data_IF_992554524784
#
_entry.id   IF_992554524784
#
_cell.length_a   1.000
_cell.length_b   1.000
_cell.length_c   1.000
_cell.angle_alpha   90.00
_cell.angle_beta   90.00
_cell.angle_gamma   90.00
#
_symmetry.space_group_name_H-M   'P 1'
#
loop_
_entity.id
_entity.type
_entity.pdbx_description
1 polymer ?
#
# COMPACT_ATOMS: atom_id res chain seq x y z
N UNK A 1 -46.60 8.23 3.34
CA UNK A 1 -45.82 7.81 3.75
C UNK A 1 -44.20 7.97 2.90
N UNK A 2 -43.85 8.99 3.30
CA UNK A 2 -42.24 9.44 2.31
C UNK A 2 -41.15 8.87 2.67
N UNK A 3 -40.94 7.64 2.02
CA UNK A 3 -39.26 7.06 2.56
C UNK A 3 -38.34 8.05 2.27
N UNK A 4 -37.67 8.37 3.06
CA UNK A 4 -36.32 9.05 3.15
C UNK A 4 -35.38 8.46 2.02
N UNK A 5 -35.29 9.01 0.64
CA UNK A 5 -34.15 9.18 0.36
C UNK A 5 -32.73 9.13 1.34
N UNK A 6 -32.27 8.27 1.39
CA UNK A 6 -31.32 8.75 1.97
C UNK A 6 -30.21 9.19 1.25
N UNK A 7 -29.45 10.20 0.85
CA UNK A 7 -28.45 10.77 0.52
C UNK A 7 -27.04 9.77 0.72
N UNK A 8 -27.21 9.05 -0.91
CA UNK A 8 -25.86 8.13 -0.80
C UNK A 8 -24.95 9.55 -1.23
N UNK A 9 -23.76 9.42 -0.07
CA UNK A 9 -22.73 10.21 -0.51
C UNK A 9 -22.49 9.96 -2.04
N UNK A 10 -22.27 10.75 -2.59
CA UNK A 10 -21.77 10.35 -3.95
C UNK A 10 -20.26 11.52 -3.60
N UNK A 11 -19.54 10.21 -3.08
CA UNK A 11 -17.76 10.77 -3.07
C UNK A 11 -17.89 11.27 -4.66
N UNK A 12 -16.81 12.39 -4.39
CA UNK A 12 -16.33 12.73 -5.54
C UNK A 12 -15.54 11.66 -5.88
N UNK A 13 -15.21 11.43 -7.24
CA UNK A 13 -14.00 10.38 -7.80
C UNK A 13 -12.68 10.37 -7.29
N UNK A 14 -12.11 12.00 -7.13
CA UNK A 14 -11.04 12.65 -6.17
C UNK A 14 -11.08 12.35 -4.99
N UNK A 15 -12.00 12.29 -4.01
CA UNK A 15 -12.12 11.49 -2.66
C UNK A 15 -12.18 10.44 -3.01
N UNK A 16 -13.00 9.17 -3.43
CA UNK A 16 -12.18 7.46 -3.55
C UNK A 16 -10.79 7.62 -3.54
N UNK A 17 -10.12 8.19 -5.16
CA UNK A 17 -8.73 7.83 -5.43
C UNK A 17 -7.96 8.70 -4.24
N UNK A 18 -8.22 8.99 -3.35
CA UNK A 18 -7.54 9.89 -2.46
C UNK A 18 -7.29 8.93 -1.22
N UNK A 19 -8.59 8.30 -1.05
CA UNK A 19 -8.58 7.55 0.31
C UNK A 19 -7.94 6.14 -0.56
N UNK A 20 -8.15 5.92 -1.56
CA UNK A 20 -7.24 4.50 -1.97
C UNK A 20 -5.58 4.60 -2.03
N UNK A 21 -5.36 5.94 -2.71
CA UNK A 21 -4.06 6.28 -2.80
C UNK A 21 -3.43 6.00 -0.81
N UNK A 22 -4.42 6.75 0.17
CA UNK A 22 -3.41 6.55 1.49
C UNK A 22 -3.55 5.10 1.94
N UNK A 23 -4.54 4.36 1.26
CA UNK A 23 -5.00 2.74 1.97
C UNK A 23 -3.30 2.32 1.18
N UNK A 24 -3.19 2.01 0.05
CA UNK A 24 -2.04 1.75 -0.40
C UNK A 24 -0.96 2.39 0.10
N UNK A 25 -0.83 3.48 0.36
CA UNK A 25 0.43 3.99 1.35
C UNK A 25 0.70 3.18 2.65
N UNK A 26 -0.51 3.06 3.24
CA UNK A 26 -0.57 2.56 4.65
C UNK A 26 0.49 1.25 4.63
N UNK A 27 -0.56 0.72 3.89
CA UNK A 27 -0.02 -1.02 3.20
C UNK A 27 1.58 -0.94 2.88
N UNK A 28 2.04 -0.17 2.18
CA UNK A 28 3.47 0.16 1.83
C UNK A 28 4.30 0.33 2.61
N UNK A 29 3.69 1.60 4.03
CA UNK A 29 4.40 1.20 5.29
C UNK A 29 4.31 0.09 6.03
N UNK A 30 3.27 -0.72 6.11
CA UNK A 30 3.36 -1.80 7.11
C UNK A 30 4.43 -3.11 6.62
N UNK A 31 4.33 -3.16 5.23
CA UNK A 31 5.37 -3.96 4.52
C UNK A 31 6.91 -3.59 4.86
N UNK A 32 7.31 -2.04 4.40
CA UNK A 32 8.37 -1.78 5.35
C UNK A 32 9.02 -1.93 6.76
N UNK A 33 7.68 -1.69 7.73
CA UNK A 33 8.19 -2.24 9.11
C UNK A 33 8.27 -3.89 9.17
N UNK A 34 7.36 -4.58 8.31
CA UNK A 34 7.27 -6.11 8.54
C UNK A 34 8.91 -6.85 7.95
N UNK A 35 9.10 -5.88 7.03
CA UNK A 35 10.72 -6.38 7.08
C UNK A 35 12.33 -5.57 6.81
N UNK A 36 11.46 -4.81 7.82
CA UNK A 36 12.46 -4.26 8.98
C UNK A 36 13.04 -5.16 10.43
N UNK A 37 11.56 -5.62 10.90
CA UNK A 37 11.70 -6.59 11.80
C UNK A 37 12.05 -8.02 11.39
N UNK A 38 11.86 -8.72 10.22
CA UNK A 38 12.42 -9.76 9.98
C UNK A 38 13.77 -9.24 9.77
N UNK A 39 14.19 -8.22 8.84
CA UNK A 39 15.77 -7.86 8.80
C UNK A 39 16.87 -7.97 10.16
N UNK A 40 16.12 -7.80 11.22
CA UNK A 40 16.64 -7.67 12.90
C UNK A 40 16.53 -8.79 12.92
N UNK A 41 15.79 -9.64 12.99
CA UNK A 41 15.38 -11.28 13.14
C UNK A 41 16.82 -11.97 12.52
N UNK A 42 16.80 -11.55 11.20
CA UNK A 42 18.01 -12.28 10.42
C UNK A 42 19.06 -11.97 11.01
N UNK A 43 19.36 -10.85 11.33
CA UNK A 43 20.91 -10.46 11.96
C UNK A 43 21.49 -11.14 12.96
N UNK A 44 20.30 -11.61 13.74
CA UNK A 44 20.83 -12.77 15.14
C UNK A 44 20.66 -14.34 14.56
N UNK A 45 20.16 -14.73 13.29
CA UNK A 45 20.12 -15.84 12.90
C UNK A 45 21.25 -16.00 11.46
N UNK A 46 22.46 -16.27 11.42
CA UNK A 46 23.33 -17.21 10.49
C UNK A 46 22.88 -17.73 9.77
N UNK A 47 22.87 -18.02 8.36
CA UNK A 47 22.68 -19.48 7.75
C UNK A 47 22.29 -19.46 6.66
N UNK A 48 21.99 -20.56 5.75
CA UNK A 48 21.25 -20.23 4.42
C UNK A 48 20.18 -20.47 4.06
N UNK A 49 19.40 -20.39 5.45
CA UNK A 49 17.50 -20.09 5.54
C UNK A 49 17.34 -18.15 5.80
N UNK A 50 18.97 -17.69 5.78
CA UNK A 50 18.89 -15.92 5.60
C UNK A 50 18.52 -15.62 4.68
N UNK A 51 19.73 -16.34 3.79
CA UNK A 51 19.89 -15.63 2.74
C UNK A 51 18.19 -15.92 2.09
N UNK A 52 17.54 -16.99 1.54
CA UNK A 52 16.19 -16.98 1.20
C UNK A 52 15.35 -16.04 2.11
N UNK A 53 15.16 -15.81 3.06
CA UNK A 53 14.40 -15.18 3.69
C UNK A 53 15.10 -13.33 3.14
N UNK A 54 15.91 -13.17 3.37
CA UNK A 54 16.30 -11.76 2.48
C UNK A 54 16.40 -11.48 1.07
N UNK A 55 15.33 -12.88 0.54
CA UNK A 55 14.98 -12.46 -1.03
C UNK A 55 13.94 -12.43 -1.04
N UNK A 56 13.28 -13.00 -0.32
CA UNK A 56 11.63 -13.18 0.18
C UNK A 56 11.52 -11.63 0.46
N UNK A 57 11.89 -11.19 1.58
CA UNK A 57 12.22 -9.97 1.75
C UNK A 57 11.94 -8.77 0.94
N UNK A 58 13.32 -9.01 0.11
CA UNK A 58 13.31 -8.23 -1.32
C UNK A 58 12.17 -8.10 -2.06
N UNK A 59 11.75 -9.43 -2.70
CA UNK A 59 10.51 -9.12 -3.51
C UNK A 59 9.26 -8.52 -3.30
N UNK A 60 9.11 -9.25 -1.89
CA UNK A 60 7.65 -8.53 -0.70
C UNK A 60 7.60 -6.76 -0.45
N UNK A 61 9.32 -6.35 -0.79
CA UNK A 61 9.50 -4.77 -0.59
C UNK A 61 9.14 -4.82 -2.10
N UNK A 62 9.47 -4.72 -3.39
CA UNK A 62 9.52 -4.64 -4.35
C UNK A 62 8.47 -4.71 -5.27
N UNK A 63 7.16 -5.47 -5.07
CA UNK A 63 5.88 -5.93 -5.05
C UNK A 63 5.27 -4.40 -4.29
N UNK A 64 5.61 -4.13 -3.35
CA UNK A 64 4.75 -2.91 -2.28
C UNK A 64 5.12 -1.71 -2.86
N UNK A 65 6.29 -1.81 -3.41
CA UNK A 65 6.78 -0.36 -3.95
C UNK A 65 6.15 -0.19 -5.43
N UNK A 66 5.78 -1.07 -6.25
CA UNK A 66 5.37 -1.57 -7.25
C UNK A 66 3.99 -0.91 -7.27
N UNK A 67 2.95 -1.56 -6.31
CA UNK A 67 2.00 -1.33 -6.00
C UNK A 67 1.57 0.34 -5.27
N UNK A 68 2.24 0.62 -4.59
CA UNK A 68 2.37 2.03 -4.46
C UNK A 68 2.22 3.15 -4.99
N UNK A 69 3.65 2.48 -6.19
CA UNK A 69 3.84 3.63 -7.60
C UNK A 69 2.60 3.74 -8.31
N UNK A 70 1.79 2.68 -8.14
CA UNK A 70 0.51 2.36 -9.80
C UNK A 70 -0.52 3.51 -8.52
N UNK A 71 -0.63 3.04 -7.46
CA UNK A 71 -1.28 3.56 -6.54
C UNK A 71 -1.14 5.63 -7.31
N UNK A 72 -0.01 6.20 -6.94
CA UNK A 72 0.52 7.69 -7.22
C UNK A 72 0.15 7.89 -8.34
N UNK A 73 0.41 7.10 -9.56
CA UNK A 73 0.49 7.29 -10.89
C UNK A 73 -1.44 7.45 -10.60
N UNK A 74 -2.31 6.76 -10.83
CA UNK A 74 -3.75 6.90 -11.09
C UNK A 74 -4.17 8.01 -10.46
N UNK A 75 -3.81 8.53 -9.09
CA UNK A 75 -4.47 9.83 -8.13
C UNK A 75 -3.58 11.19 -8.80
N UNK A 76 -2.41 11.17 -9.51
CA UNK A 76 -1.35 11.77 -10.66
C UNK A 76 -2.65 12.35 -11.37
N UNK A 77 -3.35 11.08 -12.40
CA UNK A 77 -3.78 11.60 -13.61
C UNK A 77 -5.17 11.90 -13.13
N UNK A 78 -6.06 11.53 -12.19
CA UNK A 78 -7.06 12.31 -11.89
C UNK A 78 -6.88 13.69 -11.10
N UNK A 79 -6.03 14.21 -10.81
CA UNK A 79 -5.32 15.42 -10.30
C UNK A 79 -5.05 16.24 -11.08
N UNK A 80 -5.05 16.18 -12.57
CA UNK A 80 -4.37 16.48 -14.05
C UNK A 80 -5.35 16.36 -14.73
N UNK A 81 -6.34 15.85 -14.12
CA UNK A 81 -7.65 15.64 -15.35
C UNK A 81 -8.78 16.04 -14.81
N UNK A 82 -8.52 17.09 -13.52
CA UNK A 82 -9.57 17.82 -12.74
C UNK A 82 -8.80 19.49 -12.76
#
# INVERSE_FOLDING_TARGET
>A
MAVSKKNQSSGTPRGETLMALRNELEAFGEALNRTRDRAVDLENRPGVRQQEDIHRAIVEIARSVDSARKAVDRALKIAKNT
#
